data_IF_005900116997
#
_entry.id   IF_005900116997
#
_cell.length_a   1.000
_cell.length_b   1.000
_cell.length_c   1.000
_cell.angle_alpha   90.00
_cell.angle_beta   90.00
_cell.angle_gamma   90.00
#
_symmetry.space_group_name_H-M   'P 1'
#
loop_
_entity.id
_entity.type
_entity.pdbx_description
1 polymer ?
#
# COMPACT_ATOMS: atom_id res chain seq x y z
N UNK A 1 6.76 -18.75 5.92
CA UNK A 1 6.68 -17.74 5.77
C UNK A 1 6.52 -16.94 4.23
N UNK A 2 5.62 -15.68 4.12
CA UNK A 2 5.65 -15.27 2.84
C UNK A 2 6.90 -14.81 2.58
N UNK A 3 6.96 -14.45 1.53
CA UNK A 3 8.40 -13.86 0.79
C UNK A 3 7.58 -12.17 0.82
N UNK A 4 8.80 -11.39 1.34
CA UNK A 4 8.28 -9.80 1.37
C UNK A 4 8.39 -9.33 0.05
N UNK A 5 7.89 -8.42 -0.18
CA UNK A 5 8.05 -7.20 -1.28
C UNK A 5 8.44 -5.80 -0.81
N UNK A 6 9.59 -5.20 -0.81
CA UNK A 6 9.38 -4.01 -0.79
C UNK A 6 9.19 -3.29 -1.43
N UNK A 7 8.62 -1.73 -0.93
CA UNK A 7 7.63 -1.19 -1.80
C UNK A 7 8.62 0.57 -1.17
N UNK A 8 8.59 1.42 -1.81
CA UNK A 8 9.32 2.66 -2.07
C UNK A 8 8.11 3.21 -2.71
N UNK A 9 6.98 3.90 -2.16
CA UNK A 9 5.98 4.75 -2.55
C UNK A 9 5.84 6.37 -2.75
N UNK A 10 6.22 6.61 -3.61
CA UNK A 10 5.93 8.43 -4.13
C UNK A 10 4.60 8.98 -4.00
N UNK A 11 3.82 9.71 -3.21
CA UNK A 11 2.85 10.04 -4.19
C UNK A 11 3.04 11.54 -4.14
N UNK A 12 2.61 12.30 -5.42
CA UNK A 12 2.86 13.62 -5.59
C UNK A 12 2.22 14.13 -6.58
N UNK A 13 2.29 15.99 -6.64
CA UNK A 13 2.02 16.74 -6.90
C UNK A 13 3.17 17.53 -7.89
N UNK A 14 3.08 17.32 -8.85
CA UNK A 14 3.65 18.00 -9.88
C UNK A 14 3.32 19.07 -10.85
N UNK A 15 4.02 20.19 -10.86
CA UNK A 15 3.59 21.60 -11.70
C UNK A 15 3.35 21.04 -13.40
N UNK A 16 4.38 20.73 -13.71
CA UNK A 16 3.80 20.01 -15.32
C UNK A 16 3.03 19.76 -15.78
N UNK A 17 2.00 18.68 -14.42
CA UNK A 17 1.46 18.05 -14.44
C UNK A 17 0.10 18.60 -14.78
N UNK A 18 -0.56 19.30 -14.18
CA UNK A 18 -1.21 20.48 -14.28
C UNK A 18 -1.19 21.80 -15.58
N UNK A 19 -2.83 22.40 -15.86
CA UNK A 19 -2.89 23.02 -16.58
C UNK A 19 -3.19 24.13 -16.38
N UNK A 20 -3.36 24.50 -14.88
CA UNK A 20 -3.34 25.67 -14.57
C UNK A 20 -3.36 25.86 -12.88
N UNK A 21 -3.23 26.83 -12.31
CA UNK A 21 -2.92 26.72 -10.98
C UNK A 21 -4.29 26.54 -10.32
N UNK A 22 -5.28 26.28 -10.21
CA UNK A 22 -6.67 26.22 -9.57
C UNK A 22 -6.45 24.58 -9.73
N UNK A 23 -6.06 23.80 -10.68
CA UNK A 23 -6.08 22.41 -10.73
C UNK A 23 -4.84 21.56 -9.74
N UNK A 24 -3.61 22.63 -9.93
CA UNK A 24 -2.59 22.29 -8.45
C UNK A 24 -3.14 22.58 -7.58
N UNK A 25 -4.05 23.30 -7.27
CA UNK A 25 -4.54 23.59 -5.68
C UNK A 25 -5.22 22.43 -5.44
N UNK A 26 -6.23 22.27 -5.84
CA UNK A 26 -7.27 20.62 -6.15
C UNK A 26 -6.22 19.32 -6.07
N UNK A 27 -5.14 19.23 -6.84
CA UNK A 27 -3.91 17.83 -6.48
C UNK A 27 -3.50 18.35 -4.66
N UNK A 28 -3.10 19.84 -4.68
CA UNK A 28 -2.61 20.05 -3.16
C UNK A 28 -3.36 19.30 -2.42
N UNK A 29 -4.78 19.77 -2.22
CA UNK A 29 -5.70 19.13 -1.46
C UNK A 29 -6.35 17.97 -1.43
N UNK A 30 -5.83 17.11 -2.56
CA UNK A 30 -6.11 15.58 -2.98
C UNK A 30 -4.83 14.90 -1.86
N UNK A 31 -3.64 15.44 -2.27
CA UNK A 31 -2.77 14.92 -1.70
C UNK A 31 -2.46 14.84 -0.28
N UNK A 32 -3.52 16.22 0.93
CA UNK A 32 -3.57 16.35 1.87
C UNK A 32 -4.80 15.23 2.34
N UNK A 33 -5.71 15.16 1.80
CA UNK A 33 -6.79 14.21 1.64
C UNK A 33 -6.25 12.61 1.37
N UNK A 34 -5.34 12.38 0.77
CA UNK A 34 -4.67 10.95 0.92
C UNK A 34 -4.01 10.86 1.90
N UNK A 35 -3.21 11.96 2.19
CA UNK A 35 -2.23 11.70 3.86
C UNK A 35 -3.49 11.06 5.14
N UNK A 36 -4.14 12.01 5.00
CA UNK A 36 -5.31 12.16 6.24
C UNK A 36 -5.89 10.96 6.30
N UNK A 37 -5.93 10.17 5.32
CA UNK A 37 -7.25 9.04 5.19
C UNK A 37 -5.95 7.80 5.71
N UNK A 38 -4.68 7.82 4.93
CA UNK A 38 -4.08 6.72 4.82
C UNK A 38 -2.79 6.61 5.89
N UNK A 39 -2.18 7.52 6.10
CA UNK A 39 -1.31 7.52 7.30
C UNK A 39 -1.90 8.34 8.86
N UNK A 40 -1.82 7.13 9.31
CA UNK A 40 -2.53 7.13 10.96
C UNK A 40 -1.17 7.59 12.23
N UNK A 41 -1.55 7.65 13.33
CA UNK A 41 -1.05 7.88 14.32
C UNK A 41 -0.72 6.44 14.92
N UNK A 42 0.04 6.26 15.08
CA UNK A 42 0.07 4.97 16.19
C UNK A 42 0.13 4.85 17.18
N UNK A 43 -1.29 4.71 18.07
CA UNK A 43 -1.61 5.02 19.32
C UNK A 43 -0.86 3.73 20.13
N UNK A 44 0.30 4.04 20.51
CA UNK A 44 0.34 2.58 21.43
C UNK A 44 -0.28 2.09 21.93
N UNK A 45 -0.59 1.03 22.16
CA UNK A 45 -1.31 -0.25 21.84
C UNK A 45 -1.22 -0.21 23.86
N UNK A 46 -1.99 -0.26 25.20
CA UNK A 46 -1.58 -0.35 26.38
C UNK A 46 -0.97 -1.49 26.67
N UNK A 47 -0.90 -2.61 25.53
CA UNK A 47 -0.84 -4.21 25.94
C UNK A 47 0.96 -4.47 26.30
N UNK A 48 1.95 -3.33 26.52
CA UNK A 48 3.30 -3.57 26.10
C UNK A 48 3.15 -4.24 27.90
N UNK A 49 3.96 -5.32 28.18
CA UNK A 49 3.70 -5.73 30.04
C UNK A 49 4.88 -5.42 30.29
N UNK A 50 4.82 -4.68 31.33
CA UNK A 50 5.87 -3.45 32.38
C UNK A 50 7.11 -3.87 32.55
N UNK A 51 7.55 -4.97 31.72
CA UNK A 51 9.04 -5.01 32.03
C UNK A 51 10.32 -4.43 31.51
N UNK A 52 10.20 -3.55 30.07
CA UNK A 52 11.17 -2.61 29.86
C UNK A 52 10.69 -1.23 29.20
N UNK A 53 10.35 -0.51 30.05
CA UNK A 53 10.46 1.09 30.57
C UNK A 53 11.78 1.59 30.46
N UNK A 54 12.21 2.57 30.02
CA UNK A 54 13.13 3.60 29.58
C UNK A 54 12.91 4.36 30.44
N UNK A 55 13.80 4.77 31.38
CA UNK A 55 13.95 5.75 32.72
C UNK A 55 14.43 7.06 31.94
N UNK A 56 13.48 7.80 31.66
CA UNK A 56 13.23 8.91 31.34
C UNK A 56 12.19 9.54 30.46
N UNK A 57 11.94 10.76 30.76
CA UNK A 57 10.91 11.62 30.17
C UNK A 57 11.15 11.98 28.52
N UNK A 58 11.00 11.00 27.77
CA UNK A 58 11.64 11.16 26.75
C UNK A 58 10.13 10.76 25.93
N UNK A 59 9.07 11.77 25.17
CA UNK A 59 8.23 11.36 24.57
C UNK A 59 9.07 10.51 23.00
N UNK A 60 8.55 9.56 22.81
CA UNK A 60 8.93 8.73 22.00
C UNK A 60 8.34 9.22 20.83
N UNK A 61 8.85 9.25 19.69
CA UNK A 61 8.26 10.02 18.65
C UNK A 61 6.67 9.44 17.86
N UNK A 62 5.81 10.29 17.73
CA UNK A 62 4.49 9.70 16.97
C UNK A 62 4.94 8.74 16.32
N UNK A 63 4.57 7.55 15.88
CA UNK A 63 5.07 6.65 15.02
C UNK A 63 3.94 6.91 13.61
N UNK A 64 3.98 7.29 12.51
CA UNK A 64 3.13 7.60 11.82
C UNK A 64 3.16 6.25 10.41
N UNK A 65 2.48 5.55 10.60
CA UNK A 65 1.99 4.26 10.42
C UNK A 65 0.88 4.50 8.71
N UNK A 66 1.22 3.71 7.56
CA UNK A 66 0.50 3.91 6.68
C UNK A 66 -0.31 2.32 6.18
N UNK A 67 -1.41 2.10 5.90
CA UNK A 67 -2.35 1.18 5.75
C UNK A 67 -3.43 1.79 4.49
N UNK A 68 -3.64 0.52 3.74
CA UNK A 68 -4.69 0.41 2.94
C UNK A 68 -6.02 1.04 2.68
N UNK A 69 -6.51 0.58 4.08
CA UNK A 69 -7.69 0.66 4.74
C UNK A 69 -8.26 2.21 4.51
N UNK A 70 -7.31 3.24 4.73
CA UNK A 70 -7.70 4.72 4.31
C UNK A 70 -8.48 5.17 2.92
N UNK A 71 -7.40 4.76 1.76
CA UNK A 71 -8.31 4.68 0.48
C UNK A 71 -9.39 3.64 0.09
N UNK A 72 -8.98 2.10 -0.03
CA UNK A 72 -9.56 1.36 0.10
C UNK A 72 -9.98 0.33 1.16
N UNK A 73 -11.24 0.47 1.94
CA UNK A 73 -11.78 -0.20 3.15
C UNK A 73 -12.50 -1.47 2.46
N UNK A 74 -11.59 -2.69 3.83
CA UNK A 74 -12.11 -4.15 3.77
C UNK A 74 -13.56 -3.85 4.48
N UNK A 75 -14.14 -4.19 3.33
CA UNK A 75 -15.48 -4.51 4.51
C UNK A 75 -15.65 -5.50 5.62
N UNK A 76 -16.30 -5.09 6.92
CA UNK A 76 -16.16 -5.87 8.43
C UNK A 76 -16.80 -6.89 7.83
N UNK A 77 -17.92 -7.29 7.16
CA UNK A 77 -18.79 -8.44 7.05
C UNK A 77 -17.87 -9.63 6.33
N UNK A 78 -16.72 -9.53 5.43
CA UNK A 78 -15.69 -9.85 4.89
C UNK A 78 -14.36 -10.72 6.19
N UNK A 79 -14.43 -10.71 7.14
CA UNK A 79 -13.84 -11.26 8.33
C UNK A 79 -14.08 -11.93 9.04
N UNK A 80 -14.01 -13.25 7.87
CA UNK A 80 -14.49 -14.70 8.16
C UNK A 80 -13.19 -15.54 8.03
N UNK A 81 -13.43 -16.78 8.31
CA UNK A 81 -12.42 -17.65 8.26
C UNK A 81 -12.21 -18.27 6.74
N UNK A 82 -10.68 -17.87 6.21
CA UNK A 82 -10.39 -18.50 4.95
C UNK A 82 -9.31 -20.35 5.08
N UNK A 83 -10.41 -21.04 4.58
CA UNK A 83 -11.43 -21.19 4.10
C UNK A 83 -12.41 -21.29 5.26
N UNK A 84 -13.91 -20.70 4.84
CA UNK A 84 -15.15 -21.00 5.85
C UNK A 84 -14.94 -22.88 6.64
N UNK A 85 -15.53 -22.76 7.25
CA UNK A 85 -14.82 -24.18 8.23
C UNK A 85 -16.88 -24.20 8.87
N UNK A 86 -17.23 -23.12 9.65
CA UNK A 86 -18.92 -23.31 9.96
C UNK A 86 -20.05 -23.25 9.00
N UNK A 87 -21.06 -23.90 8.83
CA UNK A 87 -22.10 -23.09 8.15
C UNK A 87 -22.47 -22.16 7.99
N UNK A 88 -22.38 -21.34 9.38
CA UNK A 88 -23.12 -19.70 9.21
C UNK A 88 -21.38 -19.12 8.19
N UNK A 89 -20.37 -19.50 8.75
CA UNK A 89 -19.63 -18.64 7.66
C UNK A 89 -19.43 -19.24 6.06
N UNK A 90 -19.94 -20.41 5.96
CA UNK A 90 -20.66 -20.56 4.44
C UNK A 90 -21.60 -20.04 3.67
N UNK A 91 -22.20 -20.12 5.08
CA UNK A 91 -23.83 -18.94 4.51
C UNK A 91 -23.43 -17.34 4.24
N UNK A 92 -22.42 -16.47 4.84
CA UNK A 92 -22.01 -15.85 5.25
C UNK A 92 -21.13 -15.34 4.08
N UNK A 93 -20.15 -15.94 3.29
CA UNK A 93 -19.20 -16.18 1.97
C UNK A 93 -19.63 -16.25 1.33
N UNK A 94 -21.58 -16.97 0.62
CA UNK A 94 -22.07 -17.04 -0.15
C UNK A 94 -22.83 -15.26 -0.27
N UNK A 95 -23.30 -14.76 0.72
CA UNK A 95 -23.90 -13.39 0.66
C UNK A 95 -22.86 -12.51 0.40
N UNK A 96 -21.56 -12.32 1.20
CA UNK A 96 -20.30 -11.94 0.61
C UNK A 96 -20.03 -11.85 -1.03
N UNK A 97 -19.79 -12.97 -1.28
CA UNK A 97 -19.88 -13.66 -2.69
C UNK A 97 -20.50 -12.61 -3.71
N UNK A 98 -21.97 -12.64 -3.21
CA UNK A 98 -22.69 -11.73 -4.10
C UNK A 98 -23.09 -10.10 -3.86
N UNK A 99 -22.82 -9.47 -3.21
CA UNK A 99 -22.50 -8.23 -2.44
C UNK A 99 -20.87 -7.65 -2.97
N UNK A 100 -20.00 -8.26 -2.36
CA UNK A 100 -18.47 -7.66 -2.43
C UNK A 100 -17.42 -8.48 -3.61
N UNK A 101 -18.28 -9.80 -4.33
CA UNK A 101 -17.28 -10.08 -5.49
C UNK A 101 -16.18 -11.23 -5.04
N UNK A 102 -16.49 -11.22 -3.53
CA UNK A 102 -15.22 -12.20 -2.39
C UNK A 102 -15.47 -12.72 -1.70
N UNK A 103 -15.40 -13.52 -1.03
CA UNK A 103 -16.40 -15.16 -0.27
C UNK A 103 -15.82 -14.36 1.45
N UNK A 104 -14.37 -13.99 1.76
CA UNK A 104 -13.67 -13.51 2.88
C UNK A 104 -12.63 -12.53 1.98
N UNK A 105 -11.94 -12.44 3.29
CA UNK A 105 -11.07 -11.22 3.97
C UNK A 105 -9.76 -11.48 2.80
N UNK A 106 -9.48 -12.83 2.37
CA UNK A 106 -8.42 -12.88 1.73
C UNK A 106 -8.89 -12.54 0.30
N UNK A 107 -9.94 -13.67 -0.38
CA UNK A 107 -10.00 -13.45 -1.93
C UNK A 107 -10.22 -11.69 -2.20
N UNK A 108 -10.59 -10.67 -1.05
CA UNK A 108 -11.18 -9.32 -1.22
C UNK A 108 -10.23 -8.59 -1.31
N UNK A 109 -8.58 -8.83 -0.41
CA UNK A 109 -7.56 -8.45 -0.34
C UNK A 109 -6.43 -8.55 -1.74
N UNK A 110 -6.91 -9.57 -2.06
CA UNK A 110 -6.13 -10.05 -3.03
C UNK A 110 -6.82 -9.14 -4.32
N UNK A 111 -8.30 -9.20 -4.63
CA UNK A 111 -8.83 -8.26 -5.67
C UNK A 111 -8.65 -7.05 -5.83
N UNK A 112 -8.39 -6.17 -4.19
CA UNK A 112 -8.54 -5.28 -4.30
C UNK A 112 -7.31 -4.16 -3.55
N UNK A 113 -6.35 -4.92 -3.00
CA UNK A 113 -5.27 -4.19 -3.00
C UNK A 113 -4.23 -4.84 -3.84
N UNK A 114 -4.48 -6.08 -4.34
CA UNK A 114 -3.45 -7.09 -4.65
C UNK A 114 -2.13 -7.84 -3.97
N UNK A 115 -2.65 -7.68 -2.78
CA UNK A 115 -1.50 -8.98 -1.85
C UNK A 115 -2.37 -9.13 -0.60
N UNK A 116 -1.92 -10.61 0.22
CA UNK A 116 -2.29 -10.53 0.39
C UNK A 116 -3.42 -10.27 2.01
N UNK A 117 -2.32 -8.73 2.38
CA UNK A 117 -2.27 -8.17 3.79
C UNK A 117 -2.10 -6.72 3.24
N UNK A 118 -2.70 -6.00 4.32
CA UNK A 118 -2.28 -4.52 4.30
C UNK A 118 -0.82 -4.19 4.29
N UNK A 119 -0.51 -2.72 4.24
CA UNK A 119 1.04 -2.69 4.21
C UNK A 119 1.01 -2.62 5.93
N UNK A 120 2.75 -3.21 6.05
CA UNK A 120 3.64 -3.76 7.28
C UNK A 120 4.98 -3.19 7.08
N UNK A 121 5.09 -2.81 8.44
CA UNK A 121 6.76 -1.98 8.98
C UNK A 121 6.90 -0.70 7.46
N UNK A 122 5.41 -0.16 8.32
CA UNK A 122 5.42 0.74 6.94
C UNK A 122 5.76 2.51 7.87
N UNK A 123 6.59 3.03 6.96
CA UNK A 123 6.64 4.64 7.77
C UNK A 123 7.19 5.29 6.99
N UNK A 124 6.96 7.08 6.96
CA UNK A 124 7.50 8.11 6.23
C UNK A 124 9.08 7.90 6.08
N UNK A 125 9.50 8.13 4.57
CA UNK A 125 10.90 8.25 4.20
C UNK A 125 10.98 10.04 4.32
N UNK A 126 9.86 10.49 3.93
CA UNK A 126 10.57 11.55 3.49
C UNK A 126 8.72 12.56 3.05
N UNK A 127 8.59 13.98 3.25
CA UNK A 127 7.67 14.65 3.11
C UNK A 127 8.20 15.55 2.86
N UNK A 128 7.49 16.56 2.07
CA UNK A 128 7.84 17.92 1.84
C UNK A 128 6.80 18.86 0.37
N UNK A 129 7.36 19.75 0.60
CA UNK A 129 7.38 20.81 -0.68
C UNK A 129 9.01 20.93 -1.45
N UNK A 130 9.31 20.33 -2.71
CA UNK A 130 10.10 20.72 -3.16
C UNK A 130 9.95 22.51 -3.86
N UNK A 131 10.25 23.56 -3.61
CA UNK A 131 10.30 25.20 -3.96
C UNK A 131 10.84 24.71 -5.40
N UNK A 132 12.21 24.17 -5.61
CA UNK A 132 12.66 24.15 -6.77
C UNK A 132 11.72 23.70 -8.01
N UNK A 133 11.08 22.83 -7.84
CA UNK A 133 10.32 22.17 -8.92
C UNK A 133 8.78 22.37 -8.28
N UNK A 134 8.45 22.67 -7.43
CA UNK A 134 6.99 23.42 -7.11
C UNK A 134 6.16 21.65 -6.69
N UNK A 135 6.84 20.97 -5.86
CA UNK A 135 6.21 19.52 -6.14
C UNK A 135 6.02 19.93 -4.70
N UNK A 136 4.60 19.00 -4.50
CA UNK A 136 4.23 18.71 -2.85
C UNK A 136 4.26 17.36 -3.20
N UNK A 137 5.04 16.41 -2.20
CA UNK A 137 4.74 15.15 -1.77
C UNK A 137 4.79 14.28 -0.73
N UNK A 138 4.40 13.20 -0.60
CA UNK A 138 5.10 11.99 0.63
C UNK A 138 5.45 10.90 -0.27
N UNK A 139 6.82 10.71 0.28
CA UNK A 139 7.55 9.23 0.33
C UNK A 139 6.94 8.07 1.25
N UNK A 140 6.62 6.90 0.84
CA UNK A 140 6.09 6.40 2.42
C UNK A 140 6.85 4.43 1.83
N UNK A 141 8.07 4.57 2.73
CA UNK A 141 8.59 2.75 2.65
C UNK A 141 7.11 1.50 3.45
N UNK A 142 7.31 0.47 3.14
CA UNK A 142 6.57 -0.40 3.39
C UNK A 142 6.58 -1.67 3.23
N UNK A 143 6.20 -3.04 3.32
CA UNK A 143 6.50 -4.00 3.05
C UNK A 143 5.15 -4.57 2.19
N UNK A 144 4.91 -5.65 1.69
CA UNK A 144 3.49 -6.62 1.19
C UNK A 144 4.13 -7.98 1.23
N UNK A 145 2.96 -8.90 1.18
CA UNK A 145 3.46 -10.18 0.75
C UNK A 145 3.36 -10.78 -0.25
N UNK A 146 4.14 -11.29 -0.90
CA UNK A 146 3.99 -11.81 -2.43
C UNK A 146 4.28 -11.30 -3.37
N UNK A 147 3.43 -10.04 -3.64
CA UNK A 147 3.12 -8.99 -4.63
C UNK A 147 3.45 -7.61 -4.31
N UNK A 148 3.73 -6.74 -4.95
CA UNK A 148 3.06 -5.27 -5.22
C UNK A 148 1.93 -4.77 -4.89
N UNK A 149 1.51 -3.89 -4.23
CA UNK A 149 0.43 -3.15 -4.39
C UNK A 149 -0.88 -2.96 -5.50
N UNK A 150 -0.51 -3.41 -6.84
CA UNK A 150 -1.08 -2.64 -8.12
C UNK A 150 -2.23 -2.63 -7.63
N UNK A 151 -3.32 -3.32 -7.41
CA UNK A 151 -4.81 -2.58 -7.26
C UNK A 151 -5.43 -2.02 -6.63
N UNK A 152 -4.31 -1.73 -5.44
CA UNK A 152 -4.31 -0.72 -4.60
C UNK A 152 -3.96 0.60 -5.06
N UNK A 153 -2.75 0.63 -5.94
CA UNK A 153 -2.29 2.08 -6.40
C UNK A 153 -3.09 2.02 -7.48
N UNK A 154 -4.11 1.75 -8.65
CA UNK A 154 -4.77 1.23 -9.25
C UNK A 154 -5.79 2.42 -8.71
N UNK A 155 -6.86 1.81 -7.50
CA UNK A 155 -7.85 2.47 -6.71
C UNK A 155 -7.69 3.22 -6.17
N UNK A 156 -6.50 3.64 -5.65
CA UNK A 156 -5.55 5.07 -5.32
C UNK A 156 -6.00 5.78 -6.38
N UNK A 157 -5.22 5.75 -7.89
CA UNK A 157 -5.51 6.96 -8.15
C UNK A 157 -6.40 6.97 -9.06
N UNK A 158 -7.30 6.61 -9.14
CA UNK A 158 -9.24 6.50 -8.93
C UNK A 158 -9.66 7.76 -8.54
N UNK A 159 -9.19 7.22 -7.23
CA UNK A 159 -9.87 7.84 -6.17
C UNK A 159 -9.39 9.63 -6.33
N UNK A 160 -8.13 9.43 -6.44
CA UNK A 160 -6.84 10.74 -6.37
C UNK A 160 -6.67 11.16 -7.69
N UNK A 161 -7.36 11.30 -8.59
CA UNK A 161 -6.61 11.28 -9.97
C UNK A 161 -5.71 12.66 -10.38
N UNK A 162 -5.35 13.71 -9.97
CA UNK A 162 -4.49 15.00 -9.72
C UNK A 162 -3.49 14.34 -9.31
N UNK A 163 -2.97 13.05 -8.40
CA UNK A 163 -1.97 13.01 -7.91
C UNK A 163 -1.51 11.02 -8.68
N UNK A 164 -0.10 11.48 -8.76
CA UNK A 164 0.82 10.69 -9.20
C UNK A 164 1.87 9.70 -8.16
N UNK A 165 1.49 8.19 -9.09
CA UNK A 165 2.08 7.47 -7.46
C UNK A 165 2.76 6.64 -7.81
N UNK A 166 4.13 6.53 -7.62
CA UNK A 166 5.52 6.09 -8.02
C UNK A 166 6.05 5.02 -7.24
N UNK A 167 5.90 4.14 -7.70
CA UNK A 167 6.09 2.84 -6.56
C UNK A 167 7.33 1.94 -6.88
N UNK A 168 8.57 2.12 -6.69
CA UNK A 168 9.59 1.10 -6.90
C UNK A 168 9.48 0.03 -6.15
N UNK A 169 9.06 -1.45 -6.24
CA UNK A 169 9.38 -2.61 -5.93
C UNK A 169 10.86 -3.47 -5.93
N UNK A 170 10.68 -4.07 -5.10
CA UNK A 170 11.53 -5.48 -5.05
C UNK A 170 11.28 -6.73 -3.83
N UNK A 171 11.36 -7.70 -4.56
CA UNK A 171 11.45 -9.06 -4.07
C UNK A 171 12.72 -9.25 -3.55
N UNK A 172 11.96 -9.75 -2.12
CA UNK A 172 13.09 -9.80 -1.17
C UNK A 172 14.46 -11.23 -1.55
N UNK A 173 13.78 -12.45 -2.67
CA UNK A 173 15.00 -12.95 -3.23
C UNK A 173 15.08 -12.50 -4.74
N UNK A 174 15.20 -11.42 -5.02
CA UNK A 174 15.37 -10.39 -5.97
C UNK A 174 14.48 -11.54 -7.34
N UNK A 175 13.68 -12.20 -7.27
CA UNK A 175 12.43 -13.05 -8.24
C UNK A 175 11.81 -11.81 -9.16
N UNK A 176 11.48 -10.36 -8.40
CA UNK A 176 11.70 -9.31 -9.56
C UNK A 176 11.94 -7.83 -8.66
N UNK A 177 12.11 -6.75 -9.66
CA UNK A 177 12.10 -5.46 -9.23
C UNK A 177 11.55 -4.95 -10.37
N UNK A 178 11.24 -3.15 -10.34
CA UNK A 178 10.97 -2.48 -10.93
C UNK A 178 10.23 -1.37 -10.11
N UNK A 179 9.73 -0.87 -11.45
CA UNK A 179 9.05 0.60 -10.60
C UNK A 179 7.53 0.51 -11.68
N UNK A 180 5.96 0.94 -10.65
CA UNK A 180 4.76 0.96 -10.99
C UNK A 180 4.53 2.70 -11.22
N UNK A 181 4.21 2.81 -12.25
CA UNK A 181 3.79 4.16 -11.77
C UNK A 181 2.07 4.48 -12.83
N UNK A 182 1.26 5.04 -11.53
CA UNK A 182 -0.38 5.13 -11.79
C UNK A 182 -0.56 6.61 -11.45
N UNK A 183 -1.34 7.03 -12.36
CA UNK A 183 -1.72 8.69 -12.98
C UNK A 183 -3.13 8.32 -13.51
N UNK A 184 -3.94 8.79 -13.55
CA UNK A 184 -5.39 9.58 -14.05
C UNK A 184 -6.44 8.75 -13.88
N UNK A 185 -6.18 7.93 -12.94
CA UNK A 185 -7.09 6.40 -12.65
C UNK A 185 -6.23 5.09 -13.25
N UNK A 186 -5.16 5.45 -13.88
CA UNK A 186 -4.50 3.91 -14.93
C UNK A 186 -2.87 3.74 -14.41
N UNK A 187 -2.66 2.96 -14.65
CA UNK A 187 -0.84 2.65 -14.61
C UNK A 187 -0.58 2.67 -16.54
N UNK A 188 0.39 4.01 -15.76
CA UNK A 188 0.94 4.59 -17.03
C UNK A 188 2.02 4.18 -17.06
N UNK A 189 2.86 3.58 -16.23
CA UNK A 189 4.14 2.71 -17.03
C UNK A 189 4.36 1.13 -15.71
N UNK A 190 4.99 0.44 -16.86
CA UNK A 190 5.81 -0.40 -15.77
C UNK A 190 6.64 -1.13 -15.85
N UNK A 191 7.77 -1.13 -15.24
CA UNK A 191 9.03 -1.54 -15.84
C UNK A 191 9.48 -2.92 -14.87
N UNK A 192 8.46 -4.06 -13.97
CA UNK A 192 9.05 -4.84 -13.47
C UNK A 192 9.13 -5.47 -14.00
N UNK A 193 10.38 -6.34 -14.17
CA UNK A 193 11.22 -6.98 -14.63
C UNK A 193 11.13 -8.29 -13.61
N UNK A 194 11.07 -9.67 -14.12
CA UNK A 194 11.08 -10.71 -13.62
C UNK A 194 12.32 -11.31 -13.65
N UNK A 195 12.85 -11.74 -12.73
CA UNK A 195 14.56 -12.06 -12.63
C UNK A 195 13.95 -13.85 -12.40
N UNK A 196 13.81 -14.65 -13.96
CA UNK A 196 14.38 -16.52 -13.52
C UNK A 196 15.72 -16.73 -13.19
N UNK A 197 15.88 -17.21 -11.72
CA UNK A 197 16.91 -17.86 -11.74
C UNK A 197 17.27 -19.08 -13.12
N UNK A 198 18.96 -18.66 -13.49
CA UNK A 198 19.04 -19.87 -14.62
C UNK A 198 18.80 -20.61 -14.04
N UNK A 199 18.70 -21.54 -14.11
CA UNK A 199 18.65 -22.90 -13.99
C UNK A 199 20.00 -23.16 -14.54
N UNK A 200 20.90 -23.42 -13.52
CA UNK A 200 22.24 -24.18 -14.27
C UNK A 200 22.20 -25.52 -14.44
N UNK A 201 22.58 -26.26 -15.81
CA UNK A 201 22.33 -27.05 -16.08
C UNK A 201 23.78 -27.96 -15.69
N UNK A 202 23.12 -28.31 -14.45
CA UNK A 202 24.30 -29.73 -13.53
C UNK A 202 24.37 -30.18 -15.10
N UNK A 203 25.75 -30.32 -14.85
CA UNK A 203 26.82 -31.14 -16.23
C UNK A 203 25.83 -32.47 -16.40
N UNK A 204 25.26 -33.22 -17.58
CA UNK A 204 25.61 -34.91 -17.95
C UNK A 204 26.83 -34.74 -18.35
N UNK A 205 28.19 -35.17 -17.09
CA UNK A 205 28.92 -36.05 -17.78
C UNK A 205 29.12 -37.58 -17.20
#
# INVERSE_FOLDING_TARGET
>A
MPNWTFNDLKVETTEWLYEDKKEKKEAEKQLDEFIESSVNEEKESEDKSSADLPRGDEKKPIERVFSFQGVVPMPKELNITSPAHTDEEKAQAEINLKKYGAKNWYDWCNLNWGTKWDASDSYISDEGRDEKWEEYFIRIAFVTAWCPPFEYLQKATEKYPLLRFTCQVEEESEAFLGNLICQWGKLVDNTVAINFPKRDKEGDE
#
